data_IF_827450298008
#
_entry.id   IF_827450298008
#
_cell.length_a   1.000
_cell.length_b   1.000
_cell.length_c   1.000
_cell.angle_alpha   90.00
_cell.angle_beta   90.00
_cell.angle_gamma   90.00
#
_symmetry.space_group_name_H-M   'P 1'
#
loop_
_entity.id
_entity.type
_entity.pdbx_description
1 polymer ?
#
# COMPACT_ATOMS: atom_id res chain seq x y z
N UNK A 1 -15.15 -1.21 4.14
CA UNK A 1 -15.80 0.01 3.40
C UNK A 1 -16.62 1.06 3.65
N UNK A 2 -16.09 0.81 5.00
CA UNK A 2 -16.53 2.01 6.39
C UNK A 2 -15.97 3.51 5.80
N UNK A 3 -14.20 3.08 5.81
CA UNK A 3 -13.49 4.49 5.73
C UNK A 3 -13.62 4.82 4.25
N UNK A 4 -14.18 4.31 3.12
CA UNK A 4 -14.57 4.64 2.10
C UNK A 4 -15.71 5.24 1.92
N UNK A 5 -16.54 5.13 2.43
CA UNK A 5 -18.17 5.76 2.41
C UNK A 5 -17.71 7.14 3.44
N UNK A 6 -16.64 7.08 4.67
CA UNK A 6 -16.28 8.62 5.25
C UNK A 6 -14.99 9.63 4.26
N UNK A 7 -15.53 9.06 2.99
CA UNK A 7 -14.31 9.93 1.95
C UNK A 7 -12.70 9.30 1.77
N UNK A 8 -12.43 8.29 2.36
CA UNK A 8 -10.79 7.87 2.05
C UNK A 8 -10.83 7.62 0.28
N UNK A 9 -10.21 8.24 0.17
CA UNK A 9 -9.72 7.74 -1.66
C UNK A 9 -8.82 6.84 -1.64
N UNK A 10 -8.11 5.88 -1.05
CA UNK A 10 -7.27 5.41 -0.83
C UNK A 10 -6.96 4.65 0.79
N UNK A 11 -6.32 3.71 0.70
CA UNK A 11 -6.01 3.17 1.95
C UNK A 11 -4.23 2.80 2.02
N UNK A 12 -3.84 3.20 3.02
CA UNK A 12 -2.28 2.69 2.96
C UNK A 12 -2.19 1.70 4.23
N UNK A 13 -1.59 0.48 3.51
CA UNK A 13 -0.88 -0.61 4.62
C UNK A 13 0.42 -0.79 5.09
N UNK A 14 -0.20 0.30 6.70
CA UNK A 14 0.79 0.81 7.47
C UNK A 14 1.23 -0.53 8.15
N UNK A 15 1.03 -1.89 8.16
CA UNK A 15 1.93 -2.51 8.86
C UNK A 15 2.34 -4.06 7.52
N UNK A 16 3.52 -4.78 7.71
CA UNK A 16 3.84 -5.32 6.19
C UNK A 16 3.27 -6.61 6.63
N UNK A 17 2.12 -7.31 7.24
CA UNK A 17 1.37 -8.36 7.08
C UNK A 17 -0.02 -8.08 6.53
N UNK A 18 -0.18 -6.60 6.20
CA UNK A 18 -1.25 -6.65 5.68
C UNK A 18 -1.13 -6.67 4.10
N UNK A 19 -0.22 -6.36 3.49
CA UNK A 19 0.07 -7.03 2.30
C UNK A 19 -0.10 -8.75 2.50
N UNK A 20 -0.04 -9.22 3.04
CA UNK A 20 -0.33 -10.77 2.68
C UNK A 20 -1.43 -10.87 2.50
N UNK A 21 -2.76 -10.29 3.68
CA UNK A 21 -3.70 -10.95 4.29
C UNK A 21 -5.07 -9.92 3.45
N UNK A 22 -4.64 -8.72 2.35
CA UNK A 22 -5.50 -7.83 1.84
C UNK A 22 -4.93 -7.39 0.55
N UNK A 23 -5.68 -7.57 -0.99
CA UNK A 23 -5.55 -7.87 -1.84
C UNK A 23 -6.25 -6.40 -2.80
N UNK A 24 -5.88 -5.93 -3.85
CA UNK A 24 -6.65 -4.67 -4.72
C UNK A 24 -7.98 -5.03 -4.57
N UNK A 25 -8.21 -6.64 -5.06
CA UNK A 25 -9.60 -7.08 -5.10
C UNK A 25 -10.50 -6.90 -3.93
N UNK A 26 -10.34 -6.45 -2.87
CA UNK A 26 -10.79 -6.89 -1.68
C UNK A 26 -11.52 -5.30 -1.65
N UNK A 27 -11.10 -4.40 -1.91
CA UNK A 27 -11.76 -2.97 -2.06
C UNK A 27 -11.63 -2.36 -3.33
N UNK A 28 -12.49 -1.24 -3.20
CA UNK A 28 -12.82 -0.59 -4.66
C UNK A 28 -11.78 1.16 -4.91
N UNK A 29 -10.90 1.58 -3.39
CA UNK A 29 -9.99 2.29 -2.94
C UNK A 29 -8.45 1.76 -3.30
N UNK A 30 -7.91 2.19 -4.28
CA UNK A 30 -6.37 1.82 -4.15
C UNK A 30 -5.37 1.19 -2.64
N UNK A 31 -4.98 0.80 -2.87
CA UNK A 31 -4.19 0.15 -1.63
C UNK A 31 -2.91 0.37 -2.48
N UNK A 32 -2.43 1.02 -0.91
CA UNK A 32 -0.67 1.20 -1.26
C UNK A 32 -0.12 0.62 0.27
N UNK A 33 0.67 -0.43 -0.34
CA UNK A 33 1.43 -1.51 0.43
C UNK A 33 3.02 -0.53 0.66
N UNK A 34 2.92 -0.19 1.92
CA UNK A 34 4.03 0.55 2.18
C UNK A 34 5.84 -0.27 2.41
N UNK A 35 5.59 -1.68 2.16
CA UNK A 35 6.77 -2.42 2.58
C UNK A 35 7.03 -2.74 0.92
N UNK A 36 6.13 -2.87 0.02
CA UNK A 36 6.85 -2.57 -1.33
C UNK A 36 7.07 -1.47 -1.87
N UNK A 37 6.69 -0.24 -1.77
CA UNK A 37 6.53 1.55 -1.80
C UNK A 37 8.57 1.33 -1.43
N UNK A 38 7.98 0.91 -0.24
CA UNK A 38 10.21 1.70 0.30
C UNK A 38 10.76 0.63 -0.36
N UNK A 39 10.75 -0.84 -0.12
CA UNK A 39 11.34 -1.69 -0.86
C UNK A 39 11.81 -1.35 -2.29
N UNK A 40 11.06 -0.88 -3.24
CA UNK A 40 11.24 -0.36 -4.69
C UNK A 40 12.18 1.19 -4.67
N UNK A 41 11.88 1.73 -3.80
CA UNK A 41 12.43 3.08 -3.49
C UNK A 41 13.83 2.75 -3.25
N UNK A 42 13.90 1.58 -2.09
CA UNK A 42 15.73 1.25 -1.48
C UNK A 42 16.48 0.39 -2.58
N UNK A 43 15.82 0.52 -3.56
CA UNK A 43 16.15 -1.12 -4.48
C UNK A 43 16.66 0.42 -5.97
N UNK A 44 15.88 1.51 -6.22
CA UNK A 44 16.31 2.08 -7.19
C UNK A 44 17.28 3.03 -6.67
N UNK A 45 17.42 3.52 -4.78
CA UNK A 45 18.09 4.34 -4.28
C UNK A 45 19.90 3.68 -4.41
N UNK A 46 19.62 2.62 -4.31
CA UNK A 46 21.29 1.79 -4.63
C UNK A 46 21.56 1.52 -6.03
N UNK A 47 20.85 1.79 -6.99
CA UNK A 47 21.39 2.18 -8.34
C UNK A 47 21.80 3.23 -8.93
N UNK A 48 20.86 4.02 -8.55
CA UNK A 48 21.55 5.71 -8.63
C UNK A 48 22.63 6.57 -8.29
N UNK A 49 23.30 5.85 -7.16
CA UNK A 49 24.94 6.37 -6.41
C UNK A 49 25.81 5.50 -7.30
#
# INVERSE_FOLDING_TARGET
KELSQKGAQGAVLGCTELGLLIKQADTSVPLFDTAEIHAVKAAVLAIEL
#
